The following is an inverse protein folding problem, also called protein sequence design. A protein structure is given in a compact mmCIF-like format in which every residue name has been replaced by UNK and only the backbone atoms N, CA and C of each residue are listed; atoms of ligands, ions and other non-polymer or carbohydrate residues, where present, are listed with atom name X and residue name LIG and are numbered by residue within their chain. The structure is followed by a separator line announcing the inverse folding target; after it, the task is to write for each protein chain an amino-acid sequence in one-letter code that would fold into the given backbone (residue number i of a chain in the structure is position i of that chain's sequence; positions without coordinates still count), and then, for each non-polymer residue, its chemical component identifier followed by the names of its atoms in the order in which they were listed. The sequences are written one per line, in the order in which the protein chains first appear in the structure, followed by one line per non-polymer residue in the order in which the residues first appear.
data_IF_580595810867
#
_entry.id   IF_580595810867
#
_cell.length_a   1.000
_cell.length_b   1.000
_cell.length_c   1.000
_cell.angle_alpha   90.00
_cell.angle_beta   90.00
_cell.angle_gamma   90.00
#
_symmetry.space_group_name_H-M   'P 1'
#
loop_
_entity.id
_entity.type
_entity.pdbx_description
1 polymer ?
#
# COMPACT_ATOMS: atom_id res chain seq x y z
N UNK A 1 5.67 11.70 -0.76
CA UNK A 1 5.23 10.23 -0.64
C UNK A 1 6.20 9.77 -1.60
N UNK A 2 7.07 8.66 -1.03
CA UNK A 2 7.62 7.89 -1.82
C UNK A 2 6.19 6.39 -2.26
N UNK A 3 6.10 6.72 -3.57
CA UNK A 3 5.48 5.91 -4.08
C UNK A 3 6.29 4.53 -4.55
N UNK A 4 5.50 3.41 -5.06
CA UNK A 4 6.14 2.26 -5.50
C UNK A 4 7.44 1.39 -4.21
N UNK A 5 7.34 1.97 -3.03
CA UNK A 5 7.85 1.53 -2.07
C UNK A 5 8.04 -0.22 -2.22
N UNK A 6 7.04 -0.81 -2.42
CA UNK A 6 7.06 -2.42 -2.68
C UNK A 6 8.36 -2.75 -3.55
N UNK A 7 8.89 -1.96 -4.36
CA UNK A 7 9.97 -2.23 -5.27
C UNK A 7 11.03 -2.67 -5.00
N UNK A 8 11.65 -1.81 -3.31
CA UNK A 8 12.08 -2.00 -2.80
C UNK A 8 12.37 -2.93 -1.56
N UNK A 9 13.69 -4.20 -1.92
CA UNK A 9 13.42 -4.97 -0.98
C UNK A 9 14.15 -5.53 0.40
N UNK A 10 14.66 -3.89 0.97
CA UNK A 10 15.50 -3.45 1.61
C UNK A 10 14.39 -3.10 2.93
N UNK A 11 14.08 -3.75 3.71
CA UNK A 11 12.94 -3.09 4.65
C UNK A 11 14.03 -1.80 5.08
N UNK A 12 15.34 -1.83 5.42
CA UNK A 12 15.87 -0.81 6.13
C UNK A 12 15.57 0.43 5.76
N UNK A 13 15.55 0.80 4.23
CA UNK A 13 15.27 1.62 3.38
C UNK A 13 14.34 2.28 4.14
N UNK A 14 13.01 1.76 4.02
CA UNK A 14 11.67 1.72 4.14
C UNK A 14 11.81 2.50 5.85
N UNK A 15 12.20 2.03 6.28
CA UNK A 15 12.25 2.55 7.92
C UNK A 15 12.85 3.68 8.30
N UNK A 16 14.17 3.36 7.03
CA UNK A 16 14.89 5.07 7.28
C UNK A 16 14.10 6.14 6.36
N UNK A 17 13.50 6.11 5.78
CA UNK A 17 12.64 6.53 5.14
C UNK A 17 11.68 7.83 5.88
N UNK A 18 10.66 6.91 6.38
CA UNK A 18 9.74 6.66 7.33
C UNK A 18 10.29 7.15 8.25
N UNK A 19 11.31 7.21 8.86
CA UNK A 19 11.69 8.40 10.59
C UNK A 19 12.21 9.44 9.95
N UNK A 20 12.55 9.61 9.01
CA UNK A 20 13.16 11.12 8.47
C UNK A 20 12.04 11.76 8.07
N UNK A 21 10.43 11.08 8.41
CA UNK A 21 9.18 11.84 7.83
C UNK A 21 8.64 11.70 6.47
N UNK A 22 8.99 10.94 5.50
CA UNK A 22 8.35 10.76 4.49
C UNK A 22 7.22 9.03 4.48
N UNK A 23 6.01 9.91 3.73
CA UNK A 23 5.40 8.82 3.83
C UNK A 23 5.82 7.54 2.76
N UNK A 24 5.69 5.98 3.53
CA UNK A 24 6.18 5.41 2.57
C UNK A 24 4.75 4.40 1.98
N UNK A 25 4.59 4.61 0.47
CA UNK A 25 3.59 3.62 -0.08
C UNK A 25 3.40 2.40 -0.77
N UNK A 26 2.89 1.61 -0.10
CA UNK A 26 3.00 -0.36 -1.00
C UNK A 26 2.51 0.10 -1.88
N UNK A 27 2.26 0.48 -3.34
CA UNK A 27 1.06 0.11 -4.50
C UNK A 27 0.71 -1.36 -5.32
N UNK A 28 0.33 -1.09 -6.00
CA UNK A 28 0.32 -2.14 -6.81
C UNK A 28 -0.22 -3.69 -6.22
N UNK A 29 -1.11 -3.57 -5.10
CA UNK A 29 -1.66 -4.53 -4.32
C UNK A 29 -2.25 -5.19 -5.13
N UNK A 30 -1.92 -6.68 -5.10
CA UNK A 30 -2.76 -7.31 -6.04
C UNK A 30 -2.87 -8.77 -5.41
N UNK A 31 -3.27 -9.74 -5.64
CA UNK A 31 -3.30 -11.22 -5.22
C UNK A 31 -2.15 -11.60 -5.54
N UNK A 32 -1.15 -11.50 -6.50
CA UNK A 32 0.09 -12.34 -6.70
C UNK A 32 1.24 -10.90 -6.01
N UNK A 33 0.56 -10.35 -5.12
CA UNK A 33 1.67 -9.43 -4.11
C UNK A 33 1.68 -9.36 -2.84
N UNK A 34 -0.07 -9.92 -2.50
CA UNK A 34 -0.40 -9.56 -1.05
C UNK A 34 0.10 -10.14 0.01
N UNK A 35 0.94 -11.49 -0.20
CA UNK A 35 1.80 -11.94 0.79
C UNK A 35 3.01 -10.66 1.21
N UNK A 36 3.51 -10.30 0.23
CA UNK A 36 5.40 -8.58 -0.35
C UNK A 36 4.42 -7.93 0.83
N UNK A 37 3.03 -7.61 0.35
CA UNK A 37 2.12 -6.61 0.97
C UNK A 37 2.23 -6.54 2.48
N UNK A 38 1.79 -7.28 2.85
CA UNK A 38 1.59 -7.79 4.56
C UNK A 38 2.48 -8.11 5.14
N UNK A 39 3.92 -8.68 4.43
CA UNK A 39 5.01 -8.39 4.88
C UNK A 39 6.02 -6.53 5.23
N UNK A 40 5.07 -6.11 4.26
CA UNK A 40 5.82 -4.68 4.33
C UNK A 40 5.07 -3.81 5.41
N UNK A 41 3.37 -4.29 5.41
CA UNK A 41 2.83 -3.31 6.91
C UNK A 41 3.55 -3.81 7.45
N UNK A 42 3.43 -5.41 7.90
CA UNK A 42 3.48 -5.96 9.45
C UNK A 42 4.84 -5.57 10.06
N UNK A 43 5.96 -4.84 8.70
CA UNK A 43 7.53 -4.91 9.37
C UNK A 43 7.65 -3.53 10.03
N UNK A 44 6.24 -2.39 8.77
CA UNK A 44 6.06 -0.76 9.60
C UNK A 44 5.86 -0.94 11.09
N UNK A 45 4.43 -1.76 10.80
CA UNK A 45 3.56 -2.17 12.24
C UNK A 45 4.88 -2.40 13.50
N UNK A 46 6.10 -3.32 12.76
CA UNK A 46 6.28 -3.56 14.53
C UNK A 46 7.52 -2.73 14.51
N UNK A 47 7.90 -1.82 13.93
CA UNK A 47 8.67 -0.65 14.12
C UNK A 47 8.00 1.05 14.48
N UNK A 48 6.51 0.61 14.67
CA UNK A 48 5.77 1.87 15.09
C UNK A 48 5.80 2.79 14.05
N UNK A 49 6.21 2.37 13.12
CA UNK A 49 6.08 3.41 11.43
C UNK A 49 4.82 3.06 10.81
N UNK A 50 3.59 2.75 11.49
CA UNK A 50 2.43 2.29 10.80
C UNK A 50 1.06 3.67 9.98
N UNK A 51 1.82 4.93 10.88
CA UNK A 51 1.94 6.35 10.88
C UNK A 51 2.38 6.85 9.62
N UNK A 52 3.15 6.21 8.95
CA UNK A 52 3.83 6.92 7.74
C UNK A 52 3.64 5.84 6.56
N UNK A 53 2.54 4.97 6.87
CA UNK A 53 2.56 3.96 5.95
C UNK A 53 1.20 4.35 5.03
N UNK A 54 1.04 4.01 3.96
CA UNK A 54 -0.20 4.18 2.60
C UNK A 54 0.08 2.89 2.03
N UNK A 55 -0.99 2.19 1.71
CA UNK A 55 -1.19 1.04 0.44
C UNK A 55 -2.27 1.67 -0.63
N UNK A 56 -2.25 0.93 -1.63
CA UNK A 56 -3.17 1.31 -3.04
C UNK A 56 -3.14 -0.03 -4.06
N UNK A 57 -3.58 -0.18 -4.44
CA UNK A 57 -3.75 -1.05 -5.49
C UNK A 57 -2.96 -0.81 -6.68
N UNK A 58 -3.48 0.46 -7.59
CA UNK A 58 -2.67 1.12 -8.85
C UNK A 58 -3.38 0.66 -9.51
N UNK A 59 -4.54 0.66 -10.01
CA UNK A 59 -5.67 -0.86 -10.21
C UNK A 59 -6.35 0.25 -11.53
N UNK A 60 -7.43 -0.46 -12.08
CA UNK A 60 -7.99 0.07 -13.01
C UNK A 60 -7.65 0.64 -14.53
N UNK A 61 -6.72 0.44 -15.08
CA UNK A 61 -5.73 0.85 -15.84
C UNK A 61 -6.23 0.35 -17.17
N UNK A 62 -6.46 1.17 -18.33
CA UNK A 62 -6.65 1.25 -19.90
C UNK A 62 -5.46 0.92 -20.11
N UNK A 63 -4.97 -0.03 -21.02
CA UNK A 63 -3.93 -0.37 -21.77
C UNK A 63 -3.79 0.13 -22.92
N UNK A 64 -3.56 0.95 -23.24
CA UNK A 64 -3.90 1.89 -24.64
C UNK A 64 -2.73 0.99 -25.70
N UNK A 65 -3.88 0.32 -26.99
CA UNK A 65 -2.84 -0.15 -28.12
C UNK A 65 -3.11 -2.08 -27.60
N UNK A 66 -4.05 -2.11 -26.90
CA UNK A 66 -4.42 -3.52 -26.41
C UNK A 66 -6.22 -3.69 -26.49
N UNK A 67 -6.48 -5.11 -27.23
CA UNK A 67 -8.02 -5.18 -27.59
C UNK A 67 -8.49 -5.21 -26.19
N UNK A 68 -9.98 -4.20 -26.04
CA UNK A 68 -10.62 -3.95 -24.91
C UNK A 68 -9.75 -3.20 -23.98
N UNK A 69 -8.33 -2.65 -23.91
CA UNK A 69 -7.67 -2.08 -23.00
C UNK A 69 -6.76 -2.62 -22.25
N UNK A 70 -6.49 -4.23 -22.43
CA UNK A 70 -5.86 -4.99 -21.87
C UNK A 70 -6.51 -5.77 -20.77
N UNK A 71 -5.77 -6.06 -19.76
CA UNK A 71 -6.48 -7.06 -18.93
C UNK A 71 -6.78 -5.69 -17.79
N UNK A 72 -7.78 -5.85 -17.30
CA UNK A 72 -8.64 -5.00 -16.56
C UNK A 72 -8.57 -5.08 -14.91
N UNK A 73 -7.49 -4.97 -13.75
CA UNK A 73 -7.82 -4.81 -12.20
C UNK A 73 -8.66 -4.08 -11.82
N UNK A 74 -9.44 -5.00 -11.10
CA UNK A 74 -10.45 -3.92 -10.58
C UNK A 74 -10.19 -3.30 -9.09
N UNK A 75 -11.08 -2.64 -8.42
CA UNK A 75 -10.75 -1.42 -7.86
C UNK A 75 -11.24 -1.94 -6.12
N UNK A 76 -11.68 -3.87 -6.21
CA UNK A 76 -12.42 -3.85 -4.83
C UNK A 76 -11.77 -4.85 -4.05
N UNK A 77 -10.18 -5.68 -4.60
CA UNK A 77 -8.85 -5.88 -4.10
C UNK A 77 -8.71 -6.31 -2.53
N UNK A 78 -8.19 -4.74 -2.43
CA UNK A 78 -8.01 -4.19 -0.96
C UNK A 78 -9.04 -4.12 -0.10
N UNK A 79 -10.18 -4.21 -0.40
CA UNK A 79 -11.79 -4.22 0.79
C UNK A 79 -11.50 -5.81 0.90
N UNK A 80 -12.35 -6.52 -0.26
CA UNK A 80 -12.65 -8.19 -0.16
C UNK A 80 -11.35 -9.37 0.53
N UNK A 81 -10.09 -8.97 -0.10
CA UNK A 81 -9.22 -10.09 0.23
C UNK A 81 -7.77 -9.16 1.25
N UNK A 82 -7.29 -8.50 0.95
CA UNK A 82 -6.14 -7.82 1.64
C UNK A 82 -6.85 -7.34 3.37
N UNK A 83 -7.47 -6.26 3.05
CA UNK A 83 -7.86 -5.91 4.59
C UNK A 83 -8.35 -6.95 5.46
N UNK A 84 -9.37 -7.61 5.14
CA UNK A 84 -9.50 -9.10 6.18
C UNK A 84 -7.86 -9.56 6.85
N UNK A 85 -7.24 -9.78 6.36
CA UNK A 85 -5.50 -10.43 6.67
C UNK A 85 -4.60 -9.31 7.55
N UNK A 86 -5.52 -8.25 8.07
CA UNK A 86 -5.18 -6.70 9.25
C UNK A 86 -5.81 -6.92 10.54
N UNK A 87 -5.33 -6.38 11.07
CA UNK A 87 -5.79 -6.18 12.57
C UNK A 87 -6.79 -4.94 12.15
N UNK A 88 -8.22 -4.90 12.97
CA UNK A 88 -9.07 -3.80 12.52
C UNK A 88 -8.24 -2.19 12.70
N UNK A 89 -7.80 -2.49 13.86
CA UNK A 89 -7.04 -1.10 14.31
C UNK A 89 -5.94 -0.65 12.63
N UNK A 90 -4.86 -1.52 12.09
CA UNK A 90 -4.20 -0.78 11.72
C UNK A 90 -5.15 -1.05 9.77
N UNK A 91 -6.40 -1.56 9.37
CA UNK A 91 -7.62 -1.28 8.77
C UNK A 91 -7.65 0.39 8.71
N UNK A 92 -8.09 0.84 9.86
CA UNK A 92 -8.68 2.02 10.34
C UNK A 92 -7.20 2.95 9.48
N UNK A 93 -6.02 2.65 10.26
CA UNK A 93 -5.20 3.81 10.20
C UNK A 93 -4.31 3.45 8.88
N UNK A 94 -4.79 2.43 8.17
CA UNK A 94 -4.30 2.86 6.45
C UNK A 94 -5.23 3.34 5.55
N UNK A 95 -6.45 2.98 5.98
CA UNK A 95 -7.71 3.18 4.97
C UNK A 95 -8.13 4.74 5.50
N UNK A 96 -7.99 5.59 5.90
CA UNK A 96 -8.58 6.42 7.26
C UNK A 96 -7.87 7.40 7.55
N UNK A 97 -7.18 7.06 8.39
CA UNK A 97 -6.05 7.76 9.35
C UNK A 97 -4.88 8.75 8.50
N UNK A 98 -4.11 7.87 7.71
CA UNK A 98 -3.08 7.97 7.09
C UNK A 98 -3.68 8.69 6.14
N UNK A 99 -4.27 8.74 4.93
CA UNK A 99 -4.96 9.13 3.89
C UNK A 99 -5.09 10.61 4.26
N UNK A 100 -5.84 10.57 5.39
CA UNK A 100 -6.92 11.79 5.68
C UNK A 100 -5.22 12.90 6.18
N UNK A 101 -4.46 12.32 6.84
CA UNK A 101 -2.60 12.92 7.06
C UNK A 101 -2.12 13.42 6.18
N UNK A 102 -2.04 12.60 5.13
CA UNK A 102 -0.97 12.65 4.23
C UNK A 102 -1.89 13.83 3.20
N UNK A 103 -2.97 14.04 2.91
CA UNK A 103 -3.27 14.36 1.56
C UNK A 103 -4.69 15.54 2.10
N UNK A 104 -5.10 15.20 3.55
CA UNK A 104 -6.42 16.03 3.94
C UNK A 104 -5.59 17.40 4.45
N UNK A 105 -6.77 17.83 4.62
CA UNK A 105 -6.94 19.73 4.82
C UNK A 105 -7.48 20.05 6.04
#
# INVERSE_FOLDING_TARGET
VWVHAQSEKDHALHEKLARAGAWVEFDGLSEKSAGWHLECVRYMADRNLLGQTLISQDAGWYHVGEPGGGNYRGYAYIYTDFLPRLEPAWQRRLMLDNPRAAFGK
#
